data_IF_140085335949
#
_entry.id   IF_140085335949
#
_cell.length_a   1.000
_cell.length_b   1.000
_cell.length_c   1.000
_cell.angle_alpha   90.00
_cell.angle_beta   90.00
_cell.angle_gamma   90.00
#
_symmetry.space_group_name_H-M   'P 1'
#
loop_
_entity.id
_entity.type
_entity.pdbx_description
1 polymer ?
#
# COMPACT_ATOMS: atom_id res chain seq x y z
N UNK A 1 -15.12 2.61 15.13
CA UNK A 1 -14.43 3.18 13.72
C UNK A 1 -13.22 3.62 13.60
N UNK A 2 -12.40 3.93 12.82
CA UNK A 2 -11.22 4.35 12.42
C UNK A 2 -11.25 5.60 11.71
N UNK A 3 -10.64 6.70 12.07
CA UNK A 3 -10.32 7.39 10.89
C UNK A 3 -9.63 7.15 9.72
N UNK A 4 -9.61 7.93 8.84
CA UNK A 4 -8.77 8.03 7.64
C UNK A 4 -7.43 8.73 8.05
N UNK A 5 -6.53 8.08 7.54
CA UNK A 5 -5.17 9.50 7.60
C UNK A 5 -4.70 8.92 8.62
N UNK A 6 -5.28 8.62 9.91
CA UNK A 6 -4.26 8.11 11.19
C UNK A 6 -3.05 7.93 11.04
N UNK A 7 -2.85 6.90 10.08
CA UNK A 7 -1.39 6.59 9.97
C UNK A 7 -1.18 6.29 8.01
N UNK A 8 -1.03 7.25 7.89
CA UNK A 8 -0.36 7.37 6.10
C UNK A 8 0.73 7.65 6.06
N UNK A 9 1.25 7.26 4.50
CA UNK A 9 2.63 7.77 4.28
C UNK A 9 2.12 8.43 2.54
N UNK A 10 2.83 8.63 1.88
CA UNK A 10 3.19 9.16 0.72
C UNK A 10 4.39 9.31 0.03
N UNK A 11 3.83 9.16 -1.22
CA UNK A 11 5.14 9.02 -2.23
C UNK A 11 4.85 9.90 -3.84
N UNK A 12 5.80 10.12 -4.21
CA UNK A 12 5.53 11.08 -5.53
C UNK A 12 6.71 10.45 -6.48
N UNK A 13 5.77 10.40 -7.63
CA UNK A 13 6.95 9.71 -8.92
C UNK A 13 6.66 10.72 -10.07
N UNK A 14 7.50 10.57 -11.31
CA UNK A 14 7.13 10.72 -12.11
C UNK A 14 6.81 9.58 -13.22
N UNK A 15 5.93 9.74 -14.21
CA UNK A 15 5.29 8.31 -14.44
C UNK A 15 6.55 8.05 -16.03
N UNK A 16 7.11 6.85 -15.72
CA UNK A 16 8.18 6.96 -16.93
C UNK A 16 8.26 6.30 -18.05
N UNK A 17 8.21 6.61 -18.85
CA UNK A 17 8.14 5.48 -20.26
C UNK A 17 7.87 4.33 -20.39
N UNK A 18 8.24 3.45 -19.63
CA UNK A 18 8.35 2.16 -19.78
C UNK A 18 7.27 1.47 -19.24
N UNK A 19 6.78 2.19 -18.39
CA UNK A 19 4.78 1.86 -17.74
C UNK A 19 4.14 2.80 -18.61
N UNK A 20 4.14 2.97 -19.74
CA UNK A 20 2.81 3.65 -20.43
C UNK A 20 2.73 2.58 -21.39
N UNK A 21 1.39 2.76 -22.23
CA UNK A 21 1.22 1.82 -23.10
C UNK A 21 1.12 2.33 -24.70
N UNK A 22 0.23 1.90 -25.83
CA UNK A 22 0.37 2.52 -26.89
C UNK A 22 -0.08 4.08 -27.06
N UNK A 23 -1.19 4.01 -26.04
CA UNK A 23 -1.87 5.53 -25.88
C UNK A 23 -1.26 6.20 -24.66
N UNK A 24 -0.24 5.88 -24.64
CA UNK A 24 0.89 6.73 -23.58
C UNK A 24 -0.04 7.25 -21.98
N UNK A 25 -0.61 6.55 -21.73
CA UNK A 25 -1.06 6.15 -20.38
C UNK A 25 -0.59 4.90 -19.65
N UNK A 26 -0.56 4.89 -18.55
CA UNK A 26 0.15 4.24 -17.74
C UNK A 26 -1.03 2.74 -17.70
N UNK A 27 -0.20 1.24 -17.79
CA UNK A 27 -0.80 0.13 -18.42
C UNK A 27 -1.60 -0.24 -16.98
N UNK A 28 -2.62 -0.77 -17.43
CA UNK A 28 -3.51 -0.90 -15.84
C UNK A 28 -2.61 -1.49 -14.78
N UNK A 29 -2.34 -2.61 -15.30
CA UNK A 29 -1.58 -3.40 -13.94
C UNK A 29 -0.06 -2.87 -13.43
N UNK A 30 -0.12 -1.92 -13.83
CA UNK A 30 1.38 -1.05 -13.18
C UNK A 30 1.00 0.09 -11.81
N UNK A 31 -0.44 0.17 -11.80
CA UNK A 31 -0.71 0.70 -10.68
C UNK A 31 -0.86 0.05 -9.26
N UNK A 32 -0.74 -1.09 -9.47
CA UNK A 32 0.05 -1.87 -8.18
C UNK A 32 0.82 -2.04 -7.58
N UNK A 33 2.21 -1.53 -8.73
CA UNK A 33 3.23 -1.96 -8.38
C UNK A 33 3.33 0.10 -7.65
N UNK A 34 2.76 0.83 -7.92
CA UNK A 34 2.89 2.61 -7.50
C UNK A 34 2.34 1.96 -6.07
N UNK A 35 0.94 1.36 -5.85
CA UNK A 35 0.60 0.72 -5.01
C UNK A 35 1.54 0.77 -3.65
N UNK A 36 2.40 -0.44 -3.78
CA UNK A 36 3.51 -1.11 -3.06
C UNK A 36 4.48 -0.19 -3.16
N UNK A 37 4.76 0.19 -3.76
CA UNK A 37 5.70 1.48 -3.09
C UNK A 37 5.23 2.39 -2.26
N UNK A 38 4.11 3.16 -2.27
CA UNK A 38 3.15 3.80 -0.61
C UNK A 38 3.24 3.06 0.04
N UNK A 39 2.90 1.57 0.15
CA UNK A 39 2.93 0.81 1.26
C UNK A 39 4.20 0.29 1.64
N UNK A 40 5.60 0.25 1.19
CA UNK A 40 6.84 0.26 1.60
C UNK A 40 7.17 1.67 2.43
N UNK A 41 6.41 3.12 2.27
CA UNK A 41 6.84 4.17 2.30
C UNK A 41 5.86 4.07 4.21
N UNK A 42 4.85 3.42 4.48
CA UNK A 42 3.51 3.17 5.02
C UNK A 42 4.66 2.41 6.47
N UNK A 43 4.89 0.60 5.64
CA UNK A 43 5.11 0.15 6.86
C UNK A 43 6.97 0.42 7.04
N UNK A 44 7.68 1.33 6.67
CA UNK A 44 9.07 1.94 6.42
C UNK A 44 8.51 2.82 8.27
N UNK A 45 7.61 3.47 7.62
CA UNK A 45 7.26 4.25 9.07
C UNK A 45 6.91 3.83 10.40
N UNK A 46 6.34 2.53 10.40
CA UNK A 46 5.99 2.03 11.28
C UNK A 46 7.37 1.02 12.06
N UNK A 47 8.46 1.69 10.91
CA UNK A 47 9.95 0.58 11.54
C UNK A 47 9.41 -0.89 11.75
N UNK A 48 8.60 -1.30 10.51
CA UNK A 48 8.07 -2.76 10.57
C UNK A 48 7.68 -3.62 8.86
N UNK A 49 8.74 -3.20 8.43
CA UNK A 49 8.12 -3.63 6.44
C UNK A 49 9.15 -5.19 6.71
N UNK A 50 9.08 -5.42 5.10
CA UNK A 50 8.90 -6.57 4.86
C UNK A 50 10.37 -7.52 5.47
N UNK A 51 11.11 -7.25 5.61
CA UNK A 51 12.89 -7.66 6.37
C UNK A 51 12.06 -7.98 7.78
N UNK A 52 11.81 -6.69 8.74
CA UNK A 52 11.61 -7.11 9.87
C UNK A 52 10.02 -8.57 10.01
N UNK A 53 9.07 -8.25 9.70
CA UNK A 53 7.77 -9.27 8.82
C UNK A 53 8.58 -10.45 9.22
N UNK A 54 9.87 -11.05 7.73
CA UNK A 54 10.17 -11.79 7.94
C UNK A 54 10.90 -12.62 8.87
N UNK A 55 11.88 -11.79 9.41
CA UNK A 55 12.67 -12.37 10.54
C UNK A 55 11.57 -12.56 11.95
N UNK A 56 10.39 -11.80 11.98
CA UNK A 56 9.44 -12.32 13.48
C UNK A 56 9.31 -13.56 12.85
N UNK A 57 9.30 -14.18 11.29
CA UNK A 57 8.20 -15.10 11.45
C UNK A 57 7.30 -15.69 10.64
N UNK A 58 6.87 -13.80 9.80
CA UNK A 58 5.62 -14.02 9.32
C UNK A 58 5.94 -13.89 7.48
N UNK A 59 5.41 -14.11 6.88
CA UNK A 59 4.89 -13.49 5.31
C UNK A 59 3.58 -13.16 5.55
N UNK A 60 3.45 -12.49 4.55
CA UNK A 60 2.06 -11.39 4.46
C UNK A 60 1.64 -11.06 2.92
N UNK A 61 1.36 -12.63 2.60
CA UNK A 61 0.53 -12.30 1.21
C UNK A 61 -0.52 -11.69 1.02
N UNK A 62 -0.73 -11.16 -0.19
CA UNK A 62 -2.30 -10.51 -0.67
C UNK A 62 -3.04 -11.10 -1.17
N UNK A 63 -4.36 -10.77 0.06
CA UNK A 63 -5.30 -11.81 -0.37
C UNK A 63 -6.64 -11.01 -1.21
N UNK A 64 -6.07 -9.56 -1.29
CA UNK A 64 -7.17 -9.12 -2.12
C UNK A 64 -6.92 -7.73 -1.78
N UNK A 65 -7.36 -7.45 -3.32
CA UNK A 65 -6.38 -6.08 -4.44
C UNK A 65 -7.75 -5.90 -5.01
N UNK A 66 -7.95 -4.56 -4.75
CA UNK A 66 -8.97 -3.70 -5.86
C UNK A 66 -8.23 -2.37 -6.37
N UNK A 67 -8.41 -2.09 -7.49
CA UNK A 67 -8.16 -1.25 -8.03
C UNK A 67 -9.33 -0.05 -9.00
N UNK A 68 -9.71 1.01 -8.48
CA UNK A 68 -10.67 1.74 -9.00
C UNK A 68 -10.13 3.14 -10.30
N UNK A 69 -10.21 2.91 -11.59
CA UNK A 69 -9.19 3.28 -12.82
C UNK A 69 -10.44 5.06 -12.94
N UNK A 70 -10.33 6.00 -12.62
CA UNK A 70 -11.02 7.30 -12.35
C UNK A 70 -10.04 7.98 -14.04
N UNK A 71 -8.69 7.94 -13.70
CA UNK A 71 -8.41 9.12 -14.38
C UNK A 71 -6.86 8.53 -15.09
N UNK A 72 -6.75 7.89 -16.45
CA UNK A 72 -5.41 7.31 -16.55
C UNK A 72 -3.97 8.38 -16.34
N UNK A 73 -3.13 7.75 -15.65
CA UNK A 73 -1.72 8.83 -15.72
C UNK A 73 -1.07 8.68 -16.88
N UNK A 74 -0.61 9.78 -17.05
CA UNK A 74 0.13 10.16 -18.75
C UNK A 74 1.62 9.99 -18.76
N UNK A 75 2.58 9.80 -19.53
CA UNK A 75 4.05 9.82 -19.34
C UNK A 75 4.24 11.10 -19.02
N UNK A 76 5.05 10.90 -17.98
CA UNK A 76 5.70 12.36 -17.61
C UNK A 76 5.11 13.08 -16.41
N UNK A 77 3.90 12.37 -16.74
CA UNK A 77 2.88 13.28 -15.35
C UNK A 77 3.57 12.87 -13.75
N UNK A 78 3.72 14.09 -13.33
CA UNK A 78 3.86 14.03 -11.38
C UNK A 78 2.61 13.54 -11.12
N UNK A 79 2.60 12.37 -9.89
CA UNK A 79 1.80 12.00 -9.28
C UNK A 79 2.49 11.51 -7.70
N UNK A 80 1.45 11.43 -7.13
CA UNK A 80 1.25 11.47 -5.64
C UNK A 80 0.61 10.16 -5.25
N UNK A 81 1.26 9.32 -4.64
CA UNK A 81 0.20 7.59 -3.92
C UNK A 81 0.55 8.21 -2.95
N UNK A 82 -0.48 8.03 -1.69
CA UNK A 82 -1.16 8.28 -0.64
C UNK A 82 -1.56 6.42 -0.24
N UNK A 83 -1.12 5.89 0.75
CA UNK A 83 -1.58 4.60 1.49
C UNK A 83 -1.83 5.16 2.79
N UNK A 84 -3.06 4.82 2.97
CA UNK A 84 -3.50 4.81 4.48
C UNK A 84 -3.69 3.23 4.99
N UNK A 85 -3.25 3.47 6.48
CA UNK A 85 -3.56 1.78 7.32
C UNK A 85 -4.74 2.13 8.25
N UNK A 86 -5.90 1.05 7.42
CA UNK A 86 -7.12 1.25 8.09
C UNK A 86 -7.67 0.21 8.91
N UNK A 87 -6.55 -1.11 8.76
CA UNK A 87 -7.16 -2.38 9.47
C UNK A 87 -5.80 -2.97 9.74
N UNK A 88 -5.83 -3.41 11.20
CA UNK A 88 -4.39 -3.71 11.34
C UNK A 88 -4.15 -5.23 12.25
N UNK A 89 -5.49 -5.30 13.54
CA UNK A 89 -6.03 -6.09 14.44
C UNK A 89 -5.95 -7.64 13.61
N UNK A 90 -6.37 -7.47 13.14
CA UNK A 90 -7.00 -8.79 12.12
C UNK A 90 -6.10 -9.41 10.96
N UNK A 91 -5.79 -8.26 9.80
CA UNK A 91 -5.34 -8.20 9.10
C UNK A 91 -5.07 -7.02 8.84
N UNK A 92 -4.10 -6.74 7.46
CA UNK A 92 -3.33 -5.90 7.09
C UNK A 92 -4.32 -4.87 6.18
N UNK A 93 -5.28 -4.44 6.01
CA UNK A 93 -5.47 -3.26 5.22
C UNK A 93 -4.72 -1.75 4.58
N UNK A 94 -4.75 -1.94 3.88
CA UNK A 94 -4.64 -0.19 3.33
C UNK A 94 -5.03 0.43 1.60
N UNK A 95 -5.69 1.27 1.83
CA UNK A 95 -6.29 2.36 0.78
C UNK A 95 -5.27 3.24 0.03
N UNK A 96 -5.60 3.36 -0.87
CA UNK A 96 -4.83 3.85 -1.51
C UNK A 96 -5.38 5.17 -2.73
N UNK A 97 -4.84 6.05 -2.94
CA UNK A 97 -5.35 7.03 -3.73
C UNK A 97 -4.06 7.64 -4.36
N UNK A 98 -4.26 7.50 -5.63
CA UNK A 98 -3.28 8.29 -6.65
C UNK A 98 -3.91 10.05 -7.10
N UNK A 99 -2.82 11.02 -6.93
CA UNK A 99 -3.67 12.54 -7.61
C UNK A 99 -2.51 12.81 -8.11
N UNK A 100 -2.92 13.36 -8.77
CA UNK A 100 -2.21 14.55 -9.76
C UNK A 100 -1.62 15.59 -8.93
N UNK A 101 -0.17 15.71 -8.78
CA UNK A 101 0.55 16.44 -7.88
C UNK A 101 0.21 18.06 -8.25
N UNK A 102 0.18 18.69 -10.18
CA UNK A 102 -0.16 19.82 -10.33
C UNK A 102 -1.47 20.31 -9.75
N UNK A 103 -2.47 19.53 -9.78
CA UNK A 103 -3.89 20.09 -9.30
C UNK A 103 -4.88 19.56 -8.20
N UNK A 104 -4.38 18.33 -8.07
CA UNK A 104 -4.73 17.86 -6.76
C UNK A 104 -6.02 16.23 -7.16
N UNK A 105 -6.24 16.13 -8.92
CA UNK A 105 -7.06 15.84 -9.43
C UNK A 105 -7.09 14.07 -8.85
N UNK A 106 -8.18 13.42 -8.12
CA UNK A 106 -8.04 12.10 -8.17
C UNK A 106 -7.76 11.32 -9.48
N UNK A 107 -6.98 10.47 -9.52
CA UNK A 107 -6.49 9.46 -11.22
C UNK A 107 -7.26 8.30 -10.74
N UNK A 108 -6.78 7.37 -9.67
CA UNK A 108 -6.73 6.10 -9.36
C UNK A 108 -7.35 5.85 -7.76
N UNK A 109 -7.86 4.94 -7.29
CA UNK A 109 -7.80 4.56 -6.00
C UNK A 109 -7.73 3.39 -5.89
N UNK A 110 -7.64 2.41 -4.64
CA UNK A 110 -7.48 0.73 -4.83
C UNK A 110 -7.71 1.12 -3.00
N UNK A 111 -7.31 -0.68 -2.56
CA UNK A 111 -7.17 -1.04 -1.28
C UNK A 111 -6.46 -2.56 -1.53
N UNK A 112 -5.63 -2.95 -0.18
CA UNK A 112 -5.05 -4.07 -0.71
C UNK A 112 -5.28 -4.91 0.83
N UNK A 113 -5.43 -6.02 0.89
CA UNK A 113 -5.63 -7.17 2.19
C UNK A 113 -4.57 -7.58 2.18
N UNK A 114 -3.44 -8.01 3.13
CA UNK A 114 -2.60 -8.92 3.77
C UNK A 114 -2.95 -9.62 4.71
N UNK A 115 -2.72 -10.85 5.18
CA UNK A 115 -2.95 -11.81 6.36
C UNK A 115 -1.44 -12.23 6.55
N UNK A 116 -1.20 -12.17 7.61
CA UNK A 116 0.44 -13.50 8.45
C UNK A 116 -0.09 -14.45 8.12
N UNK A 117 1.04 -14.81 7.59
CA UNK A 117 1.23 -16.29 7.27
C UNK A 117 2.60 -17.06 8.58
N UNK A 118 2.52 -17.99 9.22
CA UNK A 118 3.49 -18.33 9.79
C UNK A 118 4.33 -18.93 8.82
N UNK A 119 5.88 -18.74 8.82
CA UNK A 119 6.63 -19.16 7.75
C UNK A 119 7.06 -20.88 8.12
N UNK A 120 7.26 -20.94 9.39
CA UNK A 120 7.84 -22.30 9.86
C UNK A 120 6.31 -23.79 9.41
N UNK A 121 5.24 -23.12 9.70
CA UNK A 121 3.75 -23.59 9.68
C UNK A 121 3.02 -23.63 8.18
N UNK A 122 3.61 -22.45 7.52
CA UNK A 122 2.70 -22.39 6.60
C UNK A 122 0.66 -21.90 6.94
N UNK A 123 0.75 -21.56 8.38
CA UNK A 123 -0.66 -21.38 8.86
C UNK A 123 -1.34 -20.25 8.13
N UNK A 124 -1.90 -19.71 7.60
CA UNK A 124 -2.43 -18.07 8.07
C UNK A 124 -3.33 -18.21 9.40
N UNK A 125 -3.00 -16.60 10.20
CA UNK A 125 -3.27 -16.46 10.99
C UNK A 125 -4.67 -15.69 11.24
N UNK A 126 -5.12 -15.99 11.82
CA UNK A 126 -6.97 -15.31 12.23
C UNK A 126 -6.57 -13.63 12.68
N UNK A 127 -5.61 -13.34 13.38
CA UNK A 127 -5.18 -12.01 13.82
C UNK A 127 -3.74 -11.83 13.57
N UNK A 128 -3.83 -10.54 13.67
CA UNK A 128 -2.16 -10.28 13.43
C UNK A 128 -1.19 -10.47 14.58
N UNK A 129 -0.23 -11.26 14.22
CA UNK A 129 1.04 -11.13 15.07
C UNK A 129 1.57 -9.62 15.97
N UNK A 130 1.43 -10.01 17.46
CA UNK A 130 1.40 -8.77 18.35
C UNK A 130 2.44 -7.94 18.16
N UNK A 131 3.60 -8.59 17.54
CA UNK A 131 4.79 -7.40 16.62
C UNK A 131 4.53 -6.62 15.83
N UNK A 132 3.69 -6.84 14.96
CA UNK A 132 3.00 -5.52 13.68
C UNK A 132 1.90 -4.98 14.90
N UNK A 133 0.76 -5.59 15.33
CA UNK A 133 0.29 -4.41 16.47
C UNK A 133 0.93 -3.53 17.39
N UNK A 134 1.63 -4.10 18.11
CA UNK A 134 3.01 -3.36 18.71
C UNK A 134 3.62 -2.04 17.76
N UNK A 135 3.93 -2.45 16.51
CA UNK A 135 4.18 -1.47 15.61
C UNK A 135 3.42 -0.19 15.90
N UNK A 136 2.65 -0.33 15.34
CA UNK A 136 1.27 0.00 14.80
C UNK A 136 1.19 1.09 16.09
N UNK A 137 0.90 0.64 17.31
CA UNK A 137 0.70 0.79 18.00
C UNK A 137 1.37 2.57 18.92
N UNK A 138 3.25 1.65 19.07
CA UNK A 138 3.80 2.83 19.11
C UNK A 138 3.91 4.13 18.52
N UNK A 139 3.37 3.94 17.11
CA UNK A 139 3.38 4.84 16.27
C UNK A 139 2.45 5.87 16.45
N UNK A 140 0.87 4.79 16.73
CA UNK A 140 -0.31 5.93 17.04
C UNK A 140 -0.04 6.52 18.38
N UNK A 141 0.93 5.70 19.30
CA UNK A 141 0.91 6.49 20.86
C UNK A 141 1.27 7.77 20.79
#
# INVERSE_FOLDING_TARGET
MRKEGVLQAEIELVVPFFDVDMMEVVWHGHYVKYFEEARCALLDKLGHNYRQMRDAGYAWPIIDLQVRYIRGAQFGQRIRVRADLVEWENRLKINYLITDVATGERMTRGSSVQVAVEIATREMLLASPRVFVEAVERVLA
#
